data_IF_403447043265
#
_entry.id   IF_403447043265
#
_cell.length_a   1.000
_cell.length_b   1.000
_cell.length_c   1.000
_cell.angle_alpha   90.00
_cell.angle_beta   90.00
_cell.angle_gamma   90.00
#
_symmetry.space_group_name_H-M   'P 1'
#
loop_
_entity.id
_entity.type
_entity.pdbx_description
1 polymer ?
#
# COMPACT_ATOMS: atom_id res chain seq x y z
N UNK A 1 16.58 3.85 8.56
CA UNK A 1 15.45 3.26 8.45
C UNK A 1 15.13 4.05 10.28
N UNK A 2 14.23 5.16 9.78
CA UNK A 2 14.01 6.40 10.83
C UNK A 2 13.24 4.63 12.00
N UNK A 3 12.60 4.12 11.92
CA UNK A 3 12.28 2.88 12.58
C UNK A 3 12.86 2.40 13.94
N UNK A 4 14.05 2.09 13.37
CA UNK A 4 15.29 1.34 14.05
C UNK A 4 14.69 -0.24 14.05
N UNK A 5 13.68 -0.31 13.02
CA UNK A 5 13.45 -1.67 13.13
C UNK A 5 13.64 -2.46 11.64
N UNK A 6 13.98 -3.52 11.29
CA UNK A 6 13.66 -4.35 10.24
C UNK A 6 13.33 -3.89 9.35
N UNK A 7 13.23 -3.56 7.81
CA UNK A 7 12.11 -3.26 6.75
C UNK A 7 11.63 -5.04 6.57
N UNK A 8 10.30 -4.44 6.53
CA UNK A 8 9.05 -5.88 6.49
C UNK A 8 9.38 -6.46 7.81
N UNK A 9 9.67 -5.53 9.22
CA UNK A 9 9.50 -6.27 10.52
C UNK A 9 8.33 -7.08 10.67
N UNK A 10 7.86 -7.95 11.02
CA UNK A 10 6.73 -9.02 11.33
C UNK A 10 6.13 -9.63 10.02
N UNK A 11 6.87 -9.25 8.45
CA UNK A 11 7.10 -10.27 7.23
C UNK A 11 7.97 -11.40 7.56
N UNK A 12 6.92 -12.86 7.31
CA UNK A 12 7.83 -13.94 6.79
C UNK A 12 8.54 -13.72 5.57
N UNK A 13 9.67 -14.14 5.76
CA UNK A 13 10.64 -13.78 4.50
C UNK A 13 10.72 -15.07 3.74
N UNK A 14 9.88 -14.62 2.83
CA UNK A 14 9.17 -16.04 1.70
C UNK A 14 8.88 -15.08 -0.02
N UNK A 15 8.57 -16.40 -1.08
CA UNK A 15 8.17 -15.89 -2.01
C UNK A 15 6.90 -14.83 -2.14
N UNK A 16 5.83 -14.63 -1.30
CA UNK A 16 4.63 -13.93 -1.60
C UNK A 16 5.08 -12.27 -0.87
N UNK A 17 6.29 -12.41 0.24
CA UNK A 17 6.93 -11.07 1.13
C UNK A 17 7.72 -10.44 -0.53
N UNK A 18 8.13 -11.10 -1.36
CA UNK A 18 9.06 -10.72 -2.57
C UNK A 18 8.21 -10.14 -3.55
N UNK A 19 7.27 -11.00 -4.12
CA UNK A 19 6.44 -10.57 -4.84
C UNK A 19 5.49 -9.40 -4.84
N UNK A 20 5.13 -9.42 -3.49
CA UNK A 20 4.42 -7.73 -2.83
C UNK A 20 5.59 -6.90 -2.75
N UNK A 21 6.56 -6.95 -2.94
CA UNK A 21 8.18 -5.87 -2.80
C UNK A 21 8.09 -5.77 -4.41
N UNK A 22 8.02 -6.70 -5.18
CA UNK A 22 8.03 -6.62 -6.74
C UNK A 22 6.83 -5.82 -7.13
N UNK A 23 6.19 -6.09 -6.89
CA UNK A 23 4.36 -5.09 -7.15
C UNK A 23 4.00 -4.03 -6.00
N UNK A 24 5.19 -3.18 -5.72
CA UNK A 24 5.24 -2.03 -5.01
C UNK A 24 4.99 -1.71 -3.89
N UNK A 25 5.07 -2.78 -2.95
CA UNK A 25 5.04 -3.04 -0.99
C UNK A 25 6.69 -1.95 -0.91
N UNK A 26 6.67 -1.31 -0.15
CA UNK A 26 7.39 -0.48 0.92
C UNK A 26 7.64 -0.51 2.26
N UNK A 27 8.84 -0.24 2.78
CA UNK A 27 8.42 -0.44 4.33
C UNK A 27 7.95 0.91 4.75
N UNK A 28 7.42 1.36 5.56
CA UNK A 28 6.90 2.34 5.95
C UNK A 28 8.01 3.13 7.07
N UNK A 29 8.22 4.68 7.05
CA UNK A 29 8.74 5.35 7.91
C UNK A 29 7.59 5.40 9.43
N UNK A 30 8.53 5.83 10.04
CA UNK A 30 8.26 6.02 11.35
C UNK A 30 7.13 7.29 11.94
N UNK A 31 6.32 7.05 12.38
CA UNK A 31 5.71 8.52 12.88
C UNK A 31 6.14 9.81 13.43
N UNK A 32 6.49 10.46 12.43
CA UNK A 32 7.11 11.61 13.00
C UNK A 32 8.22 12.04 12.29
N UNK A 33 8.84 10.79 11.41
CA UNK A 33 9.89 11.23 10.44
C UNK A 33 10.14 12.24 9.86
N UNK A 34 11.26 13.11 9.73
CA UNK A 34 11.18 14.27 9.31
C UNK A 34 10.30 14.33 7.32
N UNK A 35 9.69 14.99 7.10
CA UNK A 35 9.51 15.21 5.75
C UNK A 35 10.43 15.01 4.43
N UNK A 36 11.12 15.94 5.03
CA UNK A 36 12.32 15.94 4.08
C UNK A 36 13.02 14.21 3.87
N UNK A 37 13.43 13.79 4.97
CA UNK A 37 13.50 12.48 4.93
C UNK A 37 12.58 11.45 3.97
N UNK A 38 11.07 11.69 4.49
CA UNK A 38 10.40 10.59 3.81
C UNK A 38 9.98 10.79 2.50
N UNK A 39 10.63 11.95 1.19
CA UNK A 39 10.52 12.86 0.29
C UNK A 39 11.78 11.78 0.08
N UNK A 40 12.91 11.84 0.78
CA UNK A 40 14.40 11.17 0.42
C UNK A 40 14.09 9.66 -0.17
N UNK A 41 13.74 9.36 1.06
CA UNK A 41 13.12 7.63 0.65
C UNK A 41 12.36 7.43 -0.20
N UNK A 42 11.44 7.87 -0.62
CA UNK A 42 10.31 7.30 -1.21
C UNK A 42 10.76 7.89 -3.12
N UNK A 43 11.97 9.06 -3.38
CA UNK A 43 12.55 9.00 -4.34
C UNK A 43 13.69 7.64 -4.41
N UNK A 44 14.07 7.33 -3.87
CA UNK A 44 15.05 6.16 -3.60
C UNK A 44 14.39 4.69 -3.84
N UNK A 45 13.28 4.53 -3.46
CA UNK A 45 12.28 3.28 -3.57
C UNK A 45 11.51 3.07 -4.87
N UNK A 46 11.65 4.38 -5.48
CA UNK A 46 10.71 4.18 -6.38
C UNK A 46 10.54 3.23 -7.48
N UNK A 47 9.43 2.63 -7.62
CA UNK A 47 9.59 1.07 -8.93
C UNK A 47 10.02 1.72 -9.91
N UNK A 48 10.07 2.82 -10.42
CA UNK A 48 10.81 2.69 -11.91
C UNK A 48 12.21 3.68 -11.36
N UNK A 49 12.92 2.72 -12.10
CA UNK A 49 14.77 2.62 -11.83
C UNK A 49 14.86 4.10 -12.42
N UNK A 50 14.67 4.90 -13.35
CA UNK A 50 15.16 6.03 -13.44
C UNK A 50 14.77 6.94 -12.84
N UNK A 51 13.99 6.99 -12.46
CA UNK A 51 13.08 7.78 -11.25
C UNK A 51 13.85 8.35 -10.05
N UNK A 52 14.36 7.11 -9.57
CA UNK A 52 15.26 6.84 -9.00
C UNK A 52 16.81 8.13 -8.63
N UNK A 53 17.17 8.81 -7.44
CA UNK A 53 18.43 9.68 -7.30
C UNK A 53 19.27 9.40 -7.74
N UNK A 54 20.67 9.64 -8.11
CA UNK A 54 22.09 9.17 -8.11
C UNK A 54 22.88 9.17 -7.08
N UNK A 55 23.83 8.73 -6.35
CA UNK A 55 24.21 8.84 -5.35
C UNK A 55 24.46 9.95 -4.73
N UNK A 56 25.07 10.97 -5.70
CA UNK A 56 25.89 12.24 -5.68
C UNK A 56 24.58 13.17 -5.16
N UNK A 57 23.44 13.17 -6.23
CA UNK A 57 22.09 13.88 -5.69
C UNK A 57 22.15 13.30 -4.04
N UNK A 58 21.63 11.78 -3.83
CA UNK A 58 21.42 11.74 -2.16
C UNK A 58 22.54 12.42 -1.43
N UNK A 59 24.08 12.52 -2.22
CA UNK A 59 24.58 13.09 -1.00
C UNK A 59 24.54 14.15 -0.87
N UNK A 60 23.81 15.36 -2.29
CA UNK A 60 23.97 16.11 -1.88
C UNK A 60 22.67 17.21 -0.71
N UNK A 61 21.73 16.36 -1.19
CA UNK A 61 20.43 16.48 0.25
C UNK A 61 21.20 16.31 1.24
N UNK A 62 21.49 14.95 1.09
CA UNK A 62 22.01 15.04 3.30
C UNK A 62 23.21 15.75 3.68
N UNK A 63 24.35 16.59 2.37
CA UNK A 63 24.79 17.48 3.12
C UNK A 63 24.23 19.09 3.43
N UNK A 64 23.37 19.32 2.60
CA UNK A 64 22.53 20.49 2.45
C UNK A 64 21.59 20.81 4.12
N UNK A 65 21.01 19.29 4.62
CA UNK A 65 20.47 19.08 6.03
C UNK A 65 21.56 19.39 6.98
N UNK A 66 22.69 18.53 6.76
CA UNK A 66 24.00 18.87 7.63
C UNK A 66 24.25 20.59 7.49
N UNK A 67 24.62 21.21 6.69
CA UNK A 67 24.70 22.33 6.22
C UNK A 67 23.48 23.65 7.23
N UNK A 68 22.16 22.84 7.17
CA UNK A 68 21.12 23.63 7.73
C UNK A 68 21.42 23.82 9.16
N UNK A 69 21.62 22.07 9.73
CA UNK A 69 21.77 22.22 11.46
C UNK A 69 22.86 22.79 11.95
N UNK A 70 24.36 23.47 11.17
CA UNK A 70 24.93 24.28 11.24
C UNK A 70 24.51 25.50 11.50
N UNK A 71 23.72 25.92 10.79
CA UNK A 71 23.40 27.57 10.56
C UNK A 71 22.67 28.23 11.93
N UNK A 72 22.96 29.33 11.85
CA UNK A 72 22.26 29.90 13.10
C UNK A 72 20.61 30.22 13.57
N UNK A 73 20.19 30.32 12.42
CA UNK A 73 18.77 30.28 11.56
C UNK A 73 18.10 29.42 11.07
N UNK A 74 17.08 28.99 11.85
CA UNK A 74 15.92 28.24 11.83
C UNK A 74 15.39 27.80 10.32
N UNK A 75 15.73 27.25 9.82
CA UNK A 75 14.88 26.92 8.52
C UNK A 75 13.83 25.65 8.74
N UNK A 76 13.27 25.75 7.49
CA UNK A 76 12.23 24.67 7.78
C UNK A 76 12.81 22.50 7.89
N UNK A 77 14.16 22.52 7.21
CA UNK A 77 15.00 21.66 7.60
C UNK A 77 15.46 20.93 8.95
N UNK A 78 16.24 22.36 9.31
CA UNK A 78 16.04 22.54 10.57
C UNK A 78 15.17 22.03 12.01
N UNK A 79 14.00 22.67 11.52
CA UNK A 79 12.70 22.66 12.51
C UNK A 79 12.42 21.16 12.62
N UNK A 80 12.12 20.74 11.37
CA UNK A 80 11.48 19.03 11.50
C UNK A 80 12.46 18.24 11.94
N UNK A 81 13.69 18.65 11.89
CA UNK A 81 15.28 17.53 13.09
C UNK A 81 15.02 17.51 14.43
N UNK A 82 14.74 18.83 14.70
CA UNK A 82 14.61 19.18 16.49
C UNK A 82 13.06 19.01 16.45
N UNK A 83 12.09 19.22 16.02
CA UNK A 83 10.82 18.69 16.79
C UNK A 83 10.68 17.06 16.60
N UNK A 84 11.51 16.52 16.21
CA UNK A 84 11.74 15.11 16.32
C UNK A 84 12.85 14.30 17.43
N UNK A 85 13.68 14.86 17.33
CA UNK A 85 14.30 15.01 18.96
C UNK A 85 13.56 15.12 19.69
N UNK A 86 12.95 16.27 20.28
CA UNK A 86 12.13 16.59 20.83
C UNK A 86 11.16 15.01 21.59
N UNK A 87 10.60 14.51 20.48
CA UNK A 87 9.98 13.57 20.50
C UNK A 87 10.32 12.06 20.72
N UNK A 88 11.33 11.98 20.07
CA UNK A 88 12.57 10.76 20.50
C UNK A 88 13.17 11.05 22.06
N UNK A 89 13.06 12.00 22.88
CA UNK A 89 13.28 12.31 24.35
C UNK A 89 12.24 11.55 25.16
N UNK A 90 10.94 11.56 24.42
CA UNK A 90 9.96 11.11 25.47
C UNK A 90 9.18 9.39 25.16
N UNK A 91 10.13 9.00 24.06
CA UNK A 91 9.86 7.48 23.77
C UNK A 91 10.03 6.31 24.34
N UNK A 92 9.45 5.43 25.13
CA UNK A 92 9.61 3.92 25.76
C UNK A 92 11.06 3.56 24.76
N UNK A 93 12.61 3.33 24.97
CA UNK A 93 13.34 2.71 24.82
C UNK A 93 13.00 1.01 24.41
N UNK A 94 12.18 0.40 24.40
CA UNK A 94 12.40 -1.14 24.30
C UNK A 94 11.66 -1.03 23.05
N UNK A 95 12.90 -1.47 21.94
CA UNK A 95 12.47 -2.45 20.69
C UNK A 95 12.25 -3.36 20.53
N UNK A 96 11.71 -4.57 20.37
CA UNK A 96 11.45 -5.68 20.15
C UNK A 96 12.50 -6.42 20.04
N UNK A 97 12.44 -7.62 20.62
CA UNK A 97 13.77 -8.26 20.84
C UNK A 97 13.14 -9.52 19.76
N UNK A 98 14.19 -9.45 18.40
CA UNK A 98 13.80 -10.68 17.52
C UNK A 98 15.07 -11.57 17.71
N UNK A 99 14.72 -13.18 17.16
CA UNK A 99 15.68 -13.76 17.62
C UNK A 99 16.87 -13.67 15.93
N UNK A 100 18.32 -14.15 16.68
CA UNK A 100 19.17 -13.73 15.58
C UNK A 100 19.47 -14.51 14.50
N UNK A 101 18.69 -15.39 14.52
CA UNK A 101 18.23 -16.01 12.66
C UNK A 101 17.70 -15.13 11.76
N UNK A 102 17.08 -14.05 12.24
CA UNK A 102 16.11 -13.38 11.49
C UNK A 102 17.10 -12.38 11.25
N UNK A 103 18.61 -11.93 11.19
CA UNK A 103 19.11 -10.94 10.99
C UNK A 103 20.50 -11.75 9.86
N UNK A 104 20.51 -12.65 9.08
CA UNK A 104 21.28 -13.15 8.29
C UNK A 104 20.61 -13.22 6.85
N UNK A 105 21.54 -12.49 5.81
CA UNK A 105 20.73 -12.37 5.01
C UNK A 105 20.85 -13.91 3.99
N UNK A 106 19.46 -14.12 3.60
CA UNK A 106 19.19 -15.05 2.97
C UNK A 106 18.93 -15.04 1.35
N UNK A 107 19.65 -15.53 0.36
CA UNK A 107 19.43 -15.74 -1.31
C UNK A 107 18.08 -15.95 -1.87
N UNK A 108 17.63 -15.11 -2.02
CA UNK A 108 15.94 -15.04 -2.98
C UNK A 108 16.37 -15.82 -4.20
N UNK A 109 15.42 -16.98 -4.18
CA UNK A 109 15.49 -17.42 -5.79
C UNK A 109 14.46 -16.81 -6.46
N UNK A 110 15.38 -16.02 -7.49
CA UNK A 110 14.46 -15.06 -8.39
C UNK A 110 13.89 -15.84 -9.78
N UNK A 111 14.38 -17.15 -9.40
CA UNK A 111 14.13 -18.05 -10.64
C UNK A 111 12.21 -18.44 -9.81
N UNK A 112 12.32 -18.67 -8.93
CA UNK A 112 10.66 -19.00 -8.40
C UNK A 112 9.74 -17.94 -8.43
N UNK A 113 10.51 -16.85 -8.10
CA UNK A 113 9.89 -15.51 -8.67
C UNK A 113 9.17 -15.27 -9.99
N UNK A 114 9.78 -14.94 -10.71
CA UNK A 114 9.60 -15.23 -12.14
C UNK A 114 8.82 -15.98 -12.48
N UNK A 115 9.07 -17.72 -11.87
CA UNK A 115 7.85 -18.30 -12.03
C UNK A 115 6.76 -18.11 -11.74
N UNK A 116 6.61 -17.29 -10.54
CA UNK A 116 5.36 -16.69 -10.16
C UNK A 116 4.75 -15.70 -10.95
N UNK A 117 5.68 -14.81 -11.51
CA UNK A 117 5.09 -13.88 -11.96
C UNK A 117 4.35 -14.12 -13.21
N UNK A 118 5.50 -14.99 -13.78
CA UNK A 118 4.39 -15.69 -15.24
C UNK A 118 3.33 -16.69 -14.80
N UNK A 119 3.02 -17.16 -13.39
CA UNK A 119 1.86 -18.05 -13.67
C UNK A 119 1.05 -17.48 -13.84
N UNK A 120 0.61 -15.56 -13.65
CA UNK A 120 -0.33 -14.61 -12.80
C UNK A 120 -0.81 -14.39 -14.31
N UNK A 121 -0.17 -14.53 -15.50
CA UNK A 121 -0.34 -14.26 -16.91
C UNK A 121 0.20 -12.82 -16.79
N UNK A 122 0.01 -12.07 -18.20
CA UNK A 122 0.23 -11.23 -19.13
C UNK A 122 -0.97 -10.24 -18.80
N UNK A 123 -1.09 -8.95 -18.59
CA UNK A 123 -2.20 -7.86 -18.93
C UNK A 123 -1.78 -7.73 -20.16
N UNK A 124 -2.92 -7.84 -21.17
CA UNK A 124 -3.69 -7.51 -22.21
C UNK A 124 -3.03 -6.15 -22.41
N UNK A 125 -3.47 -5.23 -21.70
CA UNK A 125 -3.48 -3.94 -22.26
C UNK A 125 -2.04 -3.14 -21.92
N UNK A 126 -0.54 -3.81 -20.98
CA UNK A 126 0.27 -3.59 -21.09
C UNK A 126 1.11 -4.42 -21.46
N UNK A 127 1.17 -5.53 -21.88
CA UNK A 127 2.40 -6.96 -21.73
C UNK A 127 3.12 -7.46 -21.04
N UNK A 128 2.68 -6.28 -19.65
CA UNK A 128 3.76 -7.03 -18.55
C UNK A 128 3.20 -7.80 -17.41
N UNK A 129 3.50 -8.76 -16.79
CA UNK A 129 3.02 -9.46 -15.64
C UNK A 129 2.19 -8.86 -14.59
N UNK A 130 1.19 -9.50 -14.58
CA UNK A 130 0.32 -9.25 -13.53
C UNK A 130 0.77 -9.67 -12.23
N UNK A 131 0.10 -8.21 -11.10
CA UNK A 131 0.34 -8.94 -10.07
C UNK A 131 -0.59 -9.84 -9.17
N UNK A 132 -1.41 -10.11 -9.37
CA UNK A 132 -2.54 -11.72 -8.75
C UNK A 132 -2.95 -11.84 -10.31
N UNK A 133 -3.84 -13.12 -10.13
CA UNK A 133 -4.38 -13.83 -11.01
C UNK A 133 -5.30 -12.79 -11.10
N UNK A 134 -5.38 -12.77 -12.77
CA UNK A 134 -6.29 -11.50 -13.82
C UNK A 134 -6.29 -10.07 -13.18
N UNK A 135 -5.27 -9.38 -12.47
CA UNK A 135 -4.92 -8.08 -12.25
C UNK A 135 -3.83 -7.86 -12.28
N UNK A 136 -3.75 -6.36 -12.99
CA UNK A 136 -3.14 -5.56 -13.68
C UNK A 136 -2.81 -4.66 -13.23
N UNK A 137 -1.90 -3.71 -11.79
CA UNK A 137 -1.63 -2.47 -11.19
C UNK A 137 -2.30 -1.68 -11.80
N UNK A 138 -1.23 -1.67 -13.18
CA UNK A 138 -1.52 -0.28 -13.92
C UNK A 138 -2.52 -0.43 -14.54
N UNK A 139 -3.69 -0.57 -14.38
CA UNK A 139 -4.80 -0.35 -15.91
C UNK A 139 -6.25 -0.84 -14.72
N UNK A 140 -6.12 -1.98 -13.99
CA UNK A 140 -7.02 -2.69 -13.46
C UNK A 140 -8.02 -1.74 -12.33
N UNK A 141 -6.96 -1.06 -11.46
CA UNK A 141 -7.67 0.06 -10.69
C UNK A 141 -7.54 1.42 -11.10
N UNK A 142 -7.37 1.37 -12.42
CA UNK A 142 -8.11 2.62 -13.35
C UNK A 142 -9.25 2.72 -13.58
N UNK A 143 -9.29 1.21 -14.08
CA UNK A 143 -10.99 1.15 -14.51
C UNK A 143 -12.09 0.38 -13.00
N UNK A 144 -11.84 0.24 -12.04
CA UNK A 144 -12.52 0.47 -10.79
C UNK A 144 -13.08 1.62 -10.71
N UNK A 145 -12.32 2.63 -10.71
CA UNK A 145 -12.36 4.15 -9.98
C UNK A 145 -12.84 4.93 -11.02
N UNK A 146 -13.21 4.06 -12.53
CA UNK A 146 -13.80 5.23 -13.84
C UNK A 146 -15.48 5.09 -13.30
N UNK A 147 -15.83 5.78 -13.49
CA UNK A 147 -17.49 6.70 -13.59
C UNK A 147 -18.36 6.41 -12.22
N UNK A 148 -17.89 5.92 -11.31
CA UNK A 148 -18.34 6.43 -10.22
C UNK A 148 -18.20 7.64 -9.28
N UNK A 149 -19.40 8.25 -8.37
CA UNK A 149 -18.61 9.21 -7.26
C UNK A 149 -20.02 8.78 -6.37
N UNK A 150 -19.59 8.67 -4.68
CA UNK A 150 -20.36 9.00 -3.82
C UNK A 150 -21.13 10.15 -3.53
N UNK A 151 -20.43 11.27 -4.16
CA UNK A 151 -21.07 12.55 -4.14
C UNK A 151 -20.09 13.32 -2.74
N UNK A 152 -19.64 12.46 -1.85
CA UNK A 152 -18.83 13.12 -1.22
C UNK A 152 -16.98 13.11 -1.65
N UNK A 153 -16.25 14.34 -1.58
CA UNK A 153 -15.09 14.22 -2.26
C UNK A 153 -14.17 13.34 -1.28
N UNK A 154 -14.29 13.37 -0.22
CA UNK A 154 -13.12 13.03 0.80
C UNK A 154 -13.68 11.34 1.02
N UNK A 155 -14.78 10.72 0.73
CA UNK A 155 -15.04 9.30 0.57
C UNK A 155 -14.63 8.95 -1.03
N UNK A 156 -14.77 9.61 -1.85
CA UNK A 156 -14.93 9.25 -3.15
C UNK A 156 -12.77 9.50 -3.07
N UNK A 157 -12.06 10.18 -2.74
CA UNK A 157 -10.71 10.32 -2.29
C UNK A 157 -10.26 9.01 -1.56
N UNK A 158 -10.52 8.84 -0.65
CA UNK A 158 -10.51 7.72 0.25
C UNK A 158 -10.44 6.34 -0.43
N UNK A 159 -11.46 5.95 -0.77
CA UNK A 159 -11.95 4.49 -1.72
C UNK A 159 -11.21 4.62 -2.82
N UNK A 160 -10.88 5.78 -3.63
CA UNK A 160 -10.04 5.41 -5.06
C UNK A 160 -8.69 5.23 -4.80
N UNK A 161 -8.35 5.93 -3.89
CA UNK A 161 -6.94 5.99 -3.12
C UNK A 161 -6.58 3.91 -2.51
N UNK A 162 -7.66 3.60 -1.81
CA UNK A 162 -7.49 2.33 -1.74
C UNK A 162 -7.44 1.05 -2.86
N UNK A 163 -8.58 1.84 -3.80
CA UNK A 163 -8.64 0.44 -5.17
C UNK A 163 -7.31 1.11 -5.86
N UNK A 164 -6.49 2.05 -6.04
CA UNK A 164 -5.22 2.59 -6.87
C UNK A 164 -4.30 1.40 -6.19
N UNK A 165 -4.44 0.91 -4.87
CA UNK A 165 -3.22 0.52 -4.02
C UNK A 165 -3.02 -0.97 -4.01
N UNK A 166 -4.71 -1.48 -4.36
CA UNK A 166 -5.06 -2.91 -3.96
C UNK A 166 -3.67 -3.80 -5.06
N UNK A 167 -3.03 -4.47 -4.83
CA UNK A 167 -2.12 -5.70 -5.58
C UNK A 167 -3.28 -6.84 -6.29
N UNK A 168 -4.25 -6.44 -5.91
CA UNK A 168 -5.32 -8.17 -6.68
C UNK A 168 -6.73 -7.88 -6.20
N UNK A 169 -7.48 -8.20 -6.91
CA UNK A 169 -8.93 -7.81 -6.97
C UNK A 169 -9.16 -8.17 -5.40
N UNK A 170 -9.10 -9.30 -5.06
CA UNK A 170 -9.64 -9.98 -3.55
C UNK A 170 -9.35 -9.09 -2.09
N UNK A 171 -8.17 -7.86 -2.97
CA UNK A 171 -8.04 -6.66 -1.96
C UNK A 171 -8.19 -5.54 -2.47
N UNK A 172 -8.83 -5.45 -3.42
CA UNK A 172 -9.56 -3.91 -4.05
C UNK A 172 -11.42 -4.32 -3.32
N UNK A 173 -11.51 -3.03 -2.86
CA UNK A 173 -13.03 -2.41 -2.00
C UNK A 173 -13.32 -2.37 -3.54
N UNK A 174 -15.08 -2.59 -3.53
CA UNK A 174 -15.41 -1.83 -4.03
C UNK A 174 -16.62 -0.68 -3.78
N UNK A 175 -16.89 -0.15 -4.88
CA UNK A 175 -18.44 0.92 -4.39
C UNK A 175 -19.23 0.39 -4.88
N UNK A 176 -20.23 0.32 -3.76
CA UNK A 176 -21.86 -0.03 -4.02
C UNK A 176 -22.67 1.34 -3.74
N UNK A 177 -23.15 2.44 -5.19
CA UNK A 177 -24.39 2.60 -5.07
C UNK A 177 -25.68 2.25 -4.33
N UNK A 178 -26.02 3.35 -3.29
CA UNK A 178 -27.08 3.21 -2.40
C UNK A 178 -28.38 2.59 -2.81
N UNK A 179 -28.81 2.87 -3.86
CA UNK A 179 -29.65 2.19 -4.74
C UNK A 179 -29.59 0.98 -4.98
N UNK A 180 -28.27 0.49 -5.28
CA UNK A 180 -28.18 -1.07 -5.08
C UNK A 180 -28.14 -1.97 -3.83
N UNK A 181 -28.45 -1.08 -2.94
CA UNK A 181 -28.60 -1.85 -2.03
C UNK A 181 -29.84 -1.89 -1.33
N UNK A 182 -30.56 -3.27 -0.99
CA UNK A 182 -31.83 -4.03 -0.41
C UNK A 182 -31.79 -4.26 0.75
N UNK A 183 -33.18 -4.79 1.37
CA UNK A 183 -33.15 -5.49 2.53
C UNK A 183 -32.60 -4.22 3.91
N UNK A 184 -32.46 -3.13 3.85
CA UNK A 184 -31.62 -2.25 5.14
C UNK A 184 -32.05 -2.37 6.18
N UNK A 185 -31.52 -3.07 7.18
CA UNK A 185 -31.59 -3.10 8.88
C UNK A 185 -30.77 -2.88 9.55
N UNK A 186 -30.96 -1.83 10.00
CA UNK A 186 -30.46 -1.35 11.45
C UNK A 186 -29.80 -2.33 12.35
N UNK A 187 -28.45 -2.37 12.79
CA UNK A 187 -27.69 -3.16 13.17
C UNK A 187 -27.31 -2.18 14.80
N UNK A 188 -26.72 -0.76 15.03
CA UNK A 188 -26.15 -0.01 15.55
C UNK A 188 -25.90 1.39 15.51
N UNK A 189 -26.19 2.18 16.43
CA UNK A 189 -25.30 3.50 16.32
C UNK A 189 -24.30 3.90 17.27
N UNK A 190 -22.91 3.96 16.72
CA UNK A 190 -22.17 4.63 17.26
C UNK A 190 -21.68 5.95 17.73
N UNK A 191 -20.74 6.28 17.88
CA UNK A 191 -20.25 7.82 17.93
C UNK A 191 -19.76 8.33 16.71
N UNK A 192 -19.04 7.92 16.06
CA UNK A 192 -18.60 7.60 14.90
C UNK A 192 -19.53 7.79 13.25
N UNK A 193 -20.64 7.30 13.38
CA UNK A 193 -21.69 6.60 12.91
C UNK A 193 -22.81 5.40 13.34
N UNK A 194 -23.65 4.98 12.16
CA UNK A 194 -25.00 4.30 12.06
C UNK A 194 -24.89 3.07 11.20
N UNK A 195 -24.22 1.38 11.70
CA UNK A 195 -24.42 0.18 10.92
C UNK A 195 -25.25 -0.25 10.73
N UNK A 196 -25.43 -0.24 9.04
CA UNK A 196 -26.84 -1.16 8.62
C UNK A 196 -26.39 -2.42 8.19
N UNK A 197 -27.20 -3.54 8.24
CA UNK A 197 -26.97 -4.83 7.17
C UNK A 197 -27.66 -4.24 6.25
N UNK A 198 -27.41 -4.52 5.11
CA UNK A 198 -27.78 -4.83 3.28
C UNK A 198 -27.91 -5.66 2.57
N UNK A 199 -28.34 -6.11 1.46
CA UNK A 199 -28.08 -7.10 0.54
C UNK A 199 -27.85 -6.35 -0.81
N UNK A 200 -26.81 -6.76 -1.22
CA UNK A 200 -26.66 -5.89 -2.73
C UNK A 200 -27.06 -6.82 -3.67
N UNK A 201 -28.03 -5.90 -4.72
CA UNK A 201 -28.75 -6.64 -5.50
C UNK A 201 -28.09 -7.19 -6.94
N UNK A 202 -27.01 -6.91 -6.96
CA UNK A 202 -25.81 -6.99 -7.91
C UNK A 202 -24.90 -8.65 -7.69
N UNK A 203 -24.80 -8.92 -6.66
CA UNK A 203 -24.25 -10.14 -6.03
C UNK A 203 -22.60 -9.83 -6.21
N UNK A 204 -21.83 -10.69 -4.92
CA UNK A 204 -20.44 -10.90 -5.30
C UNK A 204 -20.06 -11.60 -6.96
N UNK A 205 -18.93 -11.03 -6.89
CA UNK A 205 -17.96 -11.25 -7.78
C UNK A 205 -17.24 -12.37 -7.73
N UNK A 206 -18.01 -13.37 -8.03
CA UNK A 206 -17.24 -15.18 -8.63
C UNK A 206 -16.79 -15.14 -9.44
N UNK A 207 -15.21 -14.95 -9.28
CA UNK A 207 -14.16 -16.05 -9.98
C UNK A 207 -14.61 -17.40 -11.06
N UNK A 208 -15.49 -17.67 -11.99
CA UNK A 208 -15.00 -18.76 -12.70
C UNK A 208 -14.23 -19.06 -13.52
N UNK A 209 -13.43 -20.19 -13.64
CA UNK A 209 -12.09 -19.88 -14.57
C UNK A 209 -12.00 -19.55 -15.85
N UNK A 210 -11.83 -18.63 -16.15
CA UNK A 210 -11.85 -17.86 -17.38
C UNK A 210 -11.00 -16.30 -17.48
N UNK A 211 -11.27 -15.77 -18.67
CA UNK A 211 -11.09 -14.33 -18.81
C UNK A 211 -12.45 -13.13 -18.35
N UNK A 212 -13.67 -13.69 -18.16
CA UNK A 212 -14.52 -13.19 -17.98
C UNK A 212 -15.41 -13.09 -16.77
N UNK A 213 -15.91 -11.68 -15.70
CA UNK A 213 -15.84 -11.76 -14.55
C UNK A 213 -17.19 -11.87 -14.26
N UNK A 214 -17.98 -12.98 -14.00
CA UNK A 214 -19.44 -13.43 -13.49
C UNK A 214 -19.50 -12.80 -11.80
N UNK A 215 -20.62 -12.25 -12.30
CA UNK A 215 -21.57 -11.52 -10.63
C UNK A 215 -22.07 -12.81 -10.53
N UNK A 216 -22.23 -13.30 -9.17
CA UNK A 216 -23.19 -14.74 -8.35
C UNK A 216 -24.33 -14.16 -7.24
N UNK A 217 -25.26 -14.10 -7.55
CA UNK A 217 -26.03 -13.83 -6.18
C UNK A 217 -25.97 -15.15 -5.25
N UNK A 218 -25.36 -14.77 -3.76
CA UNK A 218 -24.55 -15.71 -3.02
C UNK A 218 -25.67 -16.47 -2.34
N UNK A 219 -26.93 -15.76 -2.25
CA UNK A 219 -28.16 -16.24 -1.56
C UNK A 219 -29.10 -17.06 -2.74
N UNK A 220 -28.65 -17.44 -3.63
CA UNK A 220 -29.46 -18.83 -4.10
C UNK A 220 -28.61 -20.16 -3.64
N UNK A 221 -28.02 -20.40 -2.67
CA UNK A 221 -27.75 -21.86 -2.39
C UNK A 221 -27.57 -22.33 -1.07
N UNK A 222 -28.54 -21.65 -0.41
CA UNK A 222 -28.91 -22.35 1.14
C UNK A 222 -30.29 -22.06 1.05
N UNK A 223 -30.90 -23.00 0.28
CA UNK A 223 -32.02 -24.21 0.70
C UNK A 223 -32.31 -25.68 0.85
#
# INVERSE_FOLDING_TARGET
>A
MSTGQRPFDGHQFNIELALSICNGLRPECAPGTPKCYIKLVEMCMDPDPQKRPSADRVFNELHLWNESMERLNDDEIKKQFLDVDQIIKTLPTILPIHPDNMYTSEIINTQRIVGRLKSYGKCECCNQYNTSEAWCQTYDPHREIQGWSSGDKDIDKCIKEFQLNALAYTKAIEWIPFDRLDNLRFIAKGEFGTLYFANWVDGNVLYIFGPEVERVDTDSKIT
#
